data_IF_248026656012
#
_entry.id   IF_248026656012
#
_cell.length_a   1.000
_cell.length_b   1.000
_cell.length_c   1.000
_cell.angle_alpha   90.00
_cell.angle_beta   90.00
_cell.angle_gamma   90.00
#
_symmetry.space_group_name_H-M   'P 1'
#
loop_
_entity.id
_entity.type
_entity.pdbx_description
1 polymer ?
#
# COMPACT_ATOMS: atom_id res chain seq x y z
N UNK A 1 2.84 -28.99 -8.18
CA UNK A 1 4.52 -28.86 -7.62
C UNK A 1 4.22 -27.90 -6.48
N UNK A 2 4.36 -27.61 -5.56
CA UNK A 2 4.17 -26.87 -4.19
C UNK A 2 5.00 -25.63 -4.31
N UNK A 3 3.90 -24.56 -4.03
CA UNK A 3 4.91 -23.20 -4.39
C UNK A 3 4.82 -23.01 -3.11
N UNK A 4 6.35 -22.65 -3.28
CA UNK A 4 7.32 -22.13 -1.97
C UNK A 4 7.25 -20.88 -1.69
N UNK A 5 6.06 -20.66 -0.66
CA UNK A 5 5.90 -19.55 -0.50
C UNK A 5 7.86 -18.87 -0.08
N UNK A 6 7.85 -17.73 -0.83
CA UNK A 6 8.60 -17.04 -0.77
C UNK A 6 8.69 -16.49 1.03
N UNK A 7 9.79 -17.00 2.27
CA UNK A 7 9.66 -16.78 3.17
C UNK A 7 9.96 -17.87 4.13
N UNK A 8 11.19 -18.79 3.48
CA UNK A 8 11.29 -19.91 4.55
C UNK A 8 12.23 -19.55 5.83
N UNK A 9 11.74 -20.08 7.05
CA UNK A 9 12.35 -19.57 7.88
C UNK A 9 13.95 -19.85 8.13
N UNK A 10 14.75 -20.61 7.10
CA UNK A 10 15.64 -20.34 6.74
C UNK A 10 16.45 -18.59 7.03
N UNK A 11 15.35 -17.74 6.09
CA UNK A 11 15.95 -16.66 5.92
C UNK A 11 16.14 -15.99 7.42
N UNK A 12 15.15 -15.94 7.96
CA UNK A 12 15.05 -15.19 9.22
C UNK A 12 15.83 -15.47 10.27
N UNK A 13 16.26 -16.73 10.25
CA UNK A 13 17.25 -17.36 11.06
C UNK A 13 19.23 -16.43 10.37
N UNK A 14 19.06 -16.11 9.08
CA UNK A 14 20.35 -16.12 8.84
C UNK A 14 20.37 -14.82 9.07
N UNK A 15 19.21 -13.91 9.13
CA UNK A 15 19.12 -12.12 9.79
C UNK A 15 19.60 -11.97 10.58
N UNK A 16 18.97 -12.90 11.76
CA UNK A 16 19.38 -12.70 13.38
C UNK A 16 20.55 -13.46 13.42
N UNK A 17 21.10 -14.39 12.90
CA UNK A 17 22.51 -15.05 12.77
C UNK A 17 23.37 -13.87 12.62
N UNK A 18 23.32 -12.76 11.23
CA UNK A 18 24.30 -11.56 10.80
C UNK A 18 24.46 -10.73 11.52
N UNK A 19 23.14 -10.33 12.61
CA UNK A 19 23.00 -9.46 13.40
C UNK A 19 23.95 -9.47 14.63
N UNK A 20 23.85 -10.99 15.44
CA UNK A 20 24.01 -11.17 16.72
C UNK A 20 25.86 -11.26 16.21
N UNK A 21 26.28 -11.56 14.96
CA UNK A 21 27.91 -12.02 14.91
C UNK A 21 28.63 -10.45 15.06
N UNK A 22 27.88 -9.48 14.55
CA UNK A 22 28.52 -7.78 14.23
C UNK A 22 28.69 -7.23 15.23
N UNK A 23 28.32 -7.54 16.79
CA UNK A 23 27.90 -7.05 18.13
C UNK A 23 28.74 -7.31 19.11
N UNK A 24 29.47 -7.96 18.94
CA UNK A 24 31.09 -9.07 20.13
C UNK A 24 32.05 -7.61 20.55
N UNK A 25 31.53 -6.71 20.22
CA UNK A 25 33.19 -5.64 20.34
C UNK A 25 32.61 -4.84 21.41
N UNK A 26 33.27 -5.10 22.68
CA UNK A 26 33.10 -4.40 24.14
C UNK A 26 34.16 -3.13 23.74
N UNK A 27 33.50 -1.45 23.55
CA UNK A 27 33.97 -0.61 23.42
C UNK A 27 33.95 0.55 24.94
N UNK A 28 34.74 0.37 25.56
CA UNK A 28 35.20 1.13 26.89
C UNK A 28 34.89 2.73 26.83
N UNK A 29 33.94 2.98 28.10
CA UNK A 29 33.86 4.55 27.99
C UNK A 29 35.06 5.23 28.57
N UNK A 30 35.23 6.30 27.75
CA UNK A 30 36.82 7.13 28.43
C UNK A 30 35.56 8.16 28.73
N UNK A 31 35.83 9.07 29.55
CA UNK A 31 35.20 10.12 29.95
C UNK A 31 36.09 11.45 30.02
N UNK A 32 35.44 12.43 28.77
CA UNK A 32 35.92 13.87 28.88
C UNK A 32 34.74 14.66 28.66
N UNK A 33 35.18 15.52 29.72
CA UNK A 33 34.15 16.91 29.92
C UNK A 33 34.05 17.97 28.80
N UNK A 34 33.04 18.46 29.29
CA UNK A 34 32.69 20.02 28.69
C UNK A 34 33.65 21.08 28.58
N UNK A 35 34.14 21.83 27.85
CA UNK A 35 33.58 23.34 28.07
C UNK A 35 32.86 23.81 27.11
N UNK A 36 32.65 25.09 27.33
CA UNK A 36 31.52 26.02 27.10
C UNK A 36 32.50 27.47 26.14
N UNK A 37 32.16 28.13 25.08
CA UNK A 37 32.34 29.16 24.61
C UNK A 37 31.21 29.96 24.14
N UNK A 38 31.23 30.72 24.82
CA UNK A 38 30.77 32.24 24.25
C UNK A 38 30.88 32.59 23.54
N UNK A 39 30.50 33.47 22.12
CA UNK A 39 30.66 34.59 22.39
C UNK A 39 29.71 35.21 20.84
N UNK A 40 29.23 36.84 21.00
CA UNK A 40 27.98 36.84 20.42
C UNK A 40 28.58 38.15 19.64
N UNK A 41 28.47 38.73 18.20
CA UNK A 41 28.88 39.80 18.28
C UNK A 41 27.68 40.42 16.86
N UNK A 42 27.30 41.38 17.46
CA UNK A 42 26.00 42.46 16.84
C UNK A 42 26.70 42.48 15.60
N UNK A 43 26.02 42.78 14.09
CA UNK A 43 26.15 43.80 12.97
C UNK A 43 24.97 44.27 13.32
N UNK A 44 24.36 45.73 13.10
CA UNK A 44 23.17 46.21 12.67
C UNK A 44 22.99 47.05 11.33
N UNK A 45 22.21 46.87 10.57
CA UNK A 45 22.42 47.60 9.59
C UNK A 45 20.54 47.82 9.02
N UNK A 46 20.85 49.10 8.61
CA UNK A 46 19.41 49.69 8.80
C UNK A 46 18.32 49.45 7.15
N UNK A 47 17.05 49.55 7.12
CA UNK A 47 16.19 49.70 6.57
C UNK A 47 15.46 49.27 4.54
N UNK A 48 14.35 48.99 5.14
CA UNK A 48 13.28 49.41 3.83
C UNK A 48 13.39 48.32 2.91
N UNK A 49 12.00 47.44 2.97
CA UNK A 49 11.57 46.97 1.92
C UNK A 49 10.68 45.75 2.88
N UNK A 50 9.27 46.73 3.01
CA UNK A 50 8.15 46.07 2.90
C UNK A 50 8.07 44.74 2.28
N UNK A 51 8.09 43.55 1.98
CA UNK A 51 7.81 42.45 1.44
C UNK A 51 6.57 42.09 2.23
N UNK A 52 5.71 42.09 1.40
CA UNK A 52 4.41 41.49 1.73
C UNK A 52 4.51 39.51 2.06
N UNK A 53 5.33 39.56 3.18
CA UNK A 53 5.17 37.95 3.74
C UNK A 53 3.86 37.37 3.51
N UNK A 54 3.51 36.95 2.04
CA UNK A 54 1.95 36.06 1.71
C UNK A 54 2.13 35.00 2.79
N UNK A 55 1.12 35.15 3.84
CA UNK A 55 0.70 33.95 4.51
C UNK A 55 0.37 33.23 4.02
N UNK A 56 1.39 32.07 3.62
CA UNK A 56 1.01 30.78 3.15
C UNK A 56 0.16 30.70 4.39
N UNK A 57 -0.96 30.26 3.53
CA UNK A 57 -2.34 29.54 4.28
C UNK A 57 -1.93 28.21 4.09
N UNK A 58 -1.68 27.63 5.43
CA UNK A 58 -1.54 26.34 6.09
C UNK A 58 -2.79 25.36 4.93
N UNK A 59 -2.63 25.07 4.18
CA UNK A 59 -3.56 24.20 3.20
C UNK A 59 -3.97 22.84 4.43
N UNK A 60 -5.00 23.03 5.11
CA UNK A 60 -5.70 22.18 5.70
C UNK A 60 -6.19 20.52 4.71
N UNK A 61 -5.48 20.06 4.95
CA UNK A 61 -5.64 18.31 4.60
C UNK A 61 -6.94 18.12 4.68
N UNK A 62 -7.50 18.08 3.75
CA UNK A 62 -8.68 17.20 3.69
C UNK A 62 -8.46 15.28 3.40
N UNK A 63 -9.94 15.35 3.69
CA UNK A 63 -9.88 13.41 3.75
C UNK A 63 -10.62 13.33 2.42
N UNK A 64 -10.41 12.27 1.80
CA UNK A 64 -10.31 11.57 0.71
C UNK A 64 -11.31 10.96 0.66
N UNK A 65 -12.18 11.15 -0.55
CA UNK A 65 -13.95 10.74 -0.79
C UNK A 65 -13.80 9.96 -1.74
N UNK A 66 -15.29 9.30 -1.76
CA UNK A 66 -15.50 8.55 -2.91
C UNK A 66 -16.29 8.78 -3.40
N UNK A 67 -16.80 9.45 -4.49
CA UNK A 67 -18.17 9.82 -5.88
C UNK A 67 -18.10 8.66 -6.66
N UNK A 68 -19.21 8.29 -6.29
CA UNK A 68 -19.62 6.75 -7.46
C UNK A 68 -18.31 6.09 -7.52
N UNK A 69 -17.66 6.48 -8.62
CA UNK A 69 -16.71 5.17 -9.32
C UNK A 69 -15.44 6.23 -9.19
N UNK A 70 -15.48 7.28 -8.47
CA UNK A 70 -14.08 7.96 -8.76
C UNK A 70 -13.82 8.44 -7.02
N UNK A 71 -12.19 8.73 -6.81
CA UNK A 71 -12.00 9.40 -5.46
C UNK A 71 -11.94 10.71 -5.82
N UNK A 72 -12.28 11.30 -4.78
CA UNK A 72 -12.78 13.09 -4.49
C UNK A 72 -11.33 13.79 -3.66
N UNK A 73 -10.86 14.26 -3.51
CA UNK A 73 -10.71 15.66 -2.23
C UNK A 73 -11.20 17.01 -2.97
N UNK A 74 -11.57 18.05 -2.33
CA UNK A 74 -12.52 19.12 -2.79
C UNK A 74 -13.45 19.07 -3.90
N UNK A 75 -14.71 18.08 -3.98
CA UNK A 75 -14.59 17.88 -5.43
C UNK A 75 -14.10 18.07 -6.62
N UNK A 76 -12.68 17.87 -6.31
CA UNK A 76 -12.06 17.24 -7.48
C UNK A 76 -11.52 15.87 -7.17
N UNK A 77 -11.51 15.27 -8.94
CA UNK A 77 -11.00 13.56 -9.12
C UNK A 77 -9.41 13.91 -8.52
N UNK A 78 -9.57 12.60 -7.43
CA UNK A 78 -8.48 12.46 -6.93
C UNK A 78 -7.92 11.12 -7.60
N UNK A 79 -6.73 11.00 -7.86
CA UNK A 79 -6.01 9.35 -8.46
C UNK A 79 -4.90 8.89 -7.63
N UNK A 80 -4.98 7.66 -7.07
CA UNK A 80 -3.55 6.74 -6.35
C UNK A 80 -2.53 6.78 -7.66
N UNK A 81 -1.24 7.82 -7.26
CA UNK A 81 -0.10 7.71 -7.81
C UNK A 81 0.74 6.92 -6.79
N UNK A 82 1.13 5.90 -6.21
CA UNK A 82 2.04 5.71 -4.88
C UNK A 82 2.98 4.21 -5.52
N UNK A 83 3.22 4.12 -4.19
CA UNK A 83 4.30 2.50 -3.72
C UNK A 83 4.06 1.93 -2.31
N UNK A 84 4.24 0.96 -2.48
CA UNK A 84 4.46 0.42 -1.34
C UNK A 84 5.88 0.25 -0.29
N UNK A 85 5.78 -0.19 0.86
CA UNK A 85 6.76 -0.10 1.65
C UNK A 85 6.95 -0.63 3.05
N UNK A 86 6.39 -2.13 3.02
CA UNK A 86 6.35 -2.90 3.95
C UNK A 86 7.07 -3.32 5.59
N UNK A 87 8.40 -2.33 5.07
CA UNK A 87 9.14 -2.91 6.09
C UNK A 87 9.10 -1.39 7.02
N UNK A 88 8.73 -0.27 6.61
CA UNK A 88 8.61 1.06 6.91
C UNK A 88 8.29 1.00 8.94
N UNK A 89 7.61 0.40 9.29
CA UNK A 89 7.70 0.56 10.40
C UNK A 89 8.70 -0.01 11.29
N UNK A 90 9.54 -1.26 10.65
CA UNK A 90 10.72 -2.13 11.20
C UNK A 90 11.88 -0.75 11.12
N UNK A 91 12.28 0.27 10.19
CA UNK A 91 12.76 1.32 9.92
C UNK A 91 12.78 2.45 10.96
N UNK A 92 11.50 2.57 11.13
CA UNK A 92 11.41 4.01 11.84
C UNK A 92 11.11 3.32 13.34
N UNK A 93 11.05 2.22 13.48
CA UNK A 93 11.67 1.92 15.11
C UNK A 93 13.00 2.23 15.71
N UNK A 94 14.20 2.10 14.31
CA UNK A 94 15.21 1.92 14.84
C UNK A 94 16.01 3.46 14.72
N UNK A 95 16.55 4.06 15.45
CA UNK A 95 16.80 5.56 15.57
C UNK A 95 17.78 5.23 14.50
N UNK A 96 18.84 4.09 13.82
CA UNK A 96 19.63 4.35 12.81
C UNK A 96 19.42 3.87 11.48
N UNK A 97 18.22 3.66 11.30
CA UNK A 97 18.10 3.32 10.28
C UNK A 97 16.64 4.54 10.06
N UNK A 98 15.72 4.72 10.81
CA UNK A 98 14.98 5.54 10.91
C UNK A 98 15.04 6.76 9.49
N UNK A 99 16.03 7.58 9.49
CA UNK A 99 16.13 8.36 8.19
C UNK A 99 16.57 7.60 7.31
N UNK A 100 16.10 6.31 6.41
CA UNK A 100 16.11 5.68 5.91
C UNK A 100 14.53 5.98 5.07
N UNK A 101 13.76 6.18 6.06
CA UNK A 101 12.26 6.70 6.39
C UNK A 101 11.88 7.59 5.24
N UNK A 102 12.61 8.72 5.77
CA UNK A 102 12.61 10.49 5.32
C UNK A 102 13.05 10.18 4.09
N UNK A 103 14.44 9.36 3.54
CA UNK A 103 15.03 8.69 2.24
C UNK A 103 14.27 8.99 1.20
N UNK A 104 13.33 7.51 1.39
CA UNK A 104 12.64 7.21 0.47
C UNK A 104 11.30 8.10 0.09
N UNK A 105 10.67 8.54 1.25
CA UNK A 105 9.45 9.69 0.77
C UNK A 105 9.87 10.75 0.00
N UNK A 106 11.07 11.37 0.17
CA UNK A 106 11.82 12.50 -0.26
C UNK A 106 11.81 12.17 -1.69
N UNK A 107 12.46 10.28 -2.18
CA UNK A 107 12.58 10.60 -3.69
C UNK A 107 11.49 10.15 -4.65
N UNK A 108 10.30 9.67 -3.48
CA UNK A 108 9.05 9.42 -4.06
C UNK A 108 8.32 10.30 -4.38
N UNK A 109 8.41 11.77 -3.49
CA UNK A 109 7.29 12.77 -3.62
C UNK A 109 8.34 13.42 -4.59
N UNK A 110 9.70 13.66 -5.00
CA UNK A 110 10.39 14.04 -5.89
C UNK A 110 10.45 13.36 -7.44
N UNK A 111 9.66 12.26 -7.27
CA UNK A 111 9.23 11.50 -8.65
C UNK A 111 7.26 12.02 -8.72
N UNK A 112 6.95 12.74 -7.71
CA UNK A 112 5.23 12.69 -7.96
C UNK A 112 4.95 11.91 -7.83
N UNK A 113 4.76 11.09 -7.07
CA UNK A 113 3.96 10.08 -5.92
C UNK A 113 3.75 10.49 -4.84
N UNK A 114 2.72 10.34 -4.40
CA UNK A 114 1.60 11.29 -3.71
C UNK A 114 0.90 9.88 -2.06
N UNK A 115 0.86 8.73 -2.92
CA UNK A 115 0.53 7.54 -1.71
C UNK A 115 1.36 6.13 -1.69
N UNK A 116 1.77 6.35 -0.18
CA UNK A 116 2.36 4.99 0.11
C UNK A 116 1.18 4.07 1.23
N UNK A 117 1.76 2.44 0.36
CA UNK A 117 1.13 1.66 1.39
C UNK A 117 2.11 1.17 2.30
N UNK A 118 1.60 0.52 3.49
CA UNK A 118 2.64 0.32 4.30
C UNK A 118 1.66 -1.00 5.34
N UNK A 119 2.50 -1.55 6.08
CA UNK A 119 2.02 -2.56 7.24
C UNK A 119 2.02 -1.53 8.54
N UNK A 120 0.91 -1.44 8.93
CA UNK A 120 0.03 -0.90 10.36
C UNK A 120 0.15 -2.44 11.19
N UNK A 121 0.76 -3.35 11.16
CA UNK A 121 0.79 -4.35 11.39
C UNK A 121 2.72 -4.92 12.41
N UNK A 122 2.87 -5.42 13.22
CA UNK A 122 3.97 -6.58 13.08
C UNK A 122 3.82 -7.11 14.29
N UNK A 123 3.11 -8.55 14.36
CA UNK A 123 2.38 -9.40 15.47
C UNK A 123 3.71 -10.62 15.72
N UNK A 124 3.92 -10.21 17.39
CA UNK A 124 4.70 -11.26 17.92
C UNK A 124 6.03 -11.49 17.45
N UNK A 125 6.66 -10.80 16.43
CA UNK A 125 8.02 -11.56 15.66
C UNK A 125 8.97 -10.24 16.56
N UNK A 126 9.90 -10.14 15.94
CA UNK A 126 11.06 -9.28 16.25
C UNK A 126 10.50 -8.11 15.64
N UNK A 127 11.32 -6.81 16.90
CA UNK A 127 10.15 -5.74 16.62
C UNK A 127 9.10 -5.65 16.60
N UNK A 128 8.30 -6.38 17.51
CA UNK A 128 6.59 -6.47 17.31
C UNK A 128 5.77 -5.22 18.00
N UNK A 129 5.08 -4.48 16.77
CA UNK A 129 4.60 -3.89 17.15
C UNK A 129 3.36 -4.64 17.91
N UNK A 130 2.53 -5.54 17.68
CA UNK A 130 2.33 -5.99 18.75
C UNK A 130 3.00 -6.97 19.22
N UNK A 131 3.04 -7.24 20.56
CA UNK A 131 3.59 -8.20 21.11
C UNK A 131 2.62 -9.27 21.54
N UNK A 132 1.75 -9.32 21.89
CA UNK A 132 0.81 -9.75 22.65
C UNK A 132 -1.11 -9.38 22.32
N UNK A 133 -1.80 -10.27 22.04
CA UNK A 133 -2.97 -9.84 21.99
C UNK A 133 -3.31 -8.33 22.96
N UNK A 134 -3.63 -7.19 21.96
CA UNK A 134 -3.47 -5.79 23.02
C UNK A 134 -2.48 -5.45 23.60
N UNK A 135 -0.84 -6.01 23.50
CA UNK A 135 0.12 -5.10 23.83
C UNK A 135 0.69 -4.60 22.96
N UNK A 136 1.21 -3.21 22.95
CA UNK A 136 1.68 -2.78 22.07
C UNK A 136 3.60 -1.62 22.44
N UNK A 137 4.23 -1.78 21.37
CA UNK A 137 5.34 -1.15 21.63
C UNK A 137 5.24 0.13 21.14
N UNK A 138 5.65 1.05 22.04
CA UNK A 138 4.78 2.52 21.63
C UNK A 138 5.81 3.34 20.56
N UNK A 139 7.14 2.19 20.57
CA UNK A 139 8.39 3.02 19.66
C UNK A 139 8.51 2.89 18.45
N UNK A 140 7.35 1.70 17.97
CA UNK A 140 7.31 1.34 16.28
C UNK A 140 6.25 2.01 15.73
N UNK A 141 5.90 3.56 16.41
CA UNK A 141 4.41 4.13 15.31
C UNK A 141 5.17 5.46 15.29
N UNK A 142 5.50 5.91 14.04
CA UNK A 142 5.22 6.77 13.35
C UNK A 142 5.76 7.33 11.63
N UNK A 143 4.10 6.96 11.42
CA UNK A 143 4.24 7.26 9.70
C UNK A 143 3.05 7.43 9.25
N UNK A 144 2.56 8.07 8.27
CA UNK A 144 1.28 8.22 7.12
C UNK A 144 1.24 7.30 6.28
N UNK A 145 -0.69 6.77 5.86
CA UNK A 145 -0.71 6.02 4.96
C UNK A 145 -2.15 5.12 4.30
N UNK A 146 -1.99 4.56 3.28
CA UNK A 146 -2.87 3.10 3.26
C UNK A 146 -2.36 2.24 4.33
N UNK A 147 -2.84 1.74 5.28
CA UNK A 147 -2.83 1.27 6.21
C UNK A 147 -2.86 -0.71 6.69
N UNK A 148 -2.38 -1.04 5.85
CA UNK A 148 -2.83 -2.70 6.10
C UNK A 148 -3.07 -3.31 7.61
N UNK A 149 -3.70 -3.64 8.41
CA UNK A 149 -3.95 -3.97 9.49
C UNK A 149 -3.76 -5.48 9.55
N UNK A 150 -3.93 -6.11 8.65
CA UNK A 150 -2.78 -8.20 9.15
C UNK A 150 -2.83 -8.35 7.78
N UNK A 151 -1.73 -8.89 7.93
CA UNK A 151 -1.43 -9.91 6.74
C UNK A 151 -1.86 -11.03 6.62
N UNK A 152 -2.51 -12.02 6.01
CA UNK A 152 -2.56 -13.27 5.95
C UNK A 152 -1.36 -14.20 5.81
N UNK A 153 0.03 -13.75 5.22
CA UNK A 153 0.90 -14.32 5.28
C UNK A 153 1.72 -14.26 6.98
N UNK A 154 2.57 -15.73 7.10
CA UNK A 154 3.32 -15.82 8.66
C UNK A 154 4.44 -14.82 8.73
N UNK A 155 4.73 -13.92 7.43
CA UNK A 155 5.36 -12.68 7.52
C UNK A 155 5.15 -11.30 8.50
N UNK A 156 6.03 -10.81 9.01
CA UNK A 156 5.05 -10.18 10.06
C UNK A 156 4.60 -10.76 11.35
N UNK A 157 4.14 -12.25 11.39
CA UNK A 157 3.06 -12.23 12.43
C UNK A 157 1.64 -12.85 11.07
N UNK A 158 0.79 -11.99 11.30
CA UNK A 158 -0.11 -11.73 10.36
C UNK A 158 -1.08 -12.82 10.86
N UNK A 159 -2.25 -13.72 10.34
CA UNK A 159 -3.46 -14.88 10.53
C UNK A 159 -2.87 -15.73 10.95
N UNK A 160 -1.53 -16.28 11.37
CA UNK A 160 -0.81 -17.44 11.89
C UNK A 160 -0.59 -17.02 13.07
N UNK A 161 -0.02 -16.11 13.49
CA UNK A 161 0.43 -14.93 14.29
C UNK A 161 -1.15 -15.09 15.75
N UNK A 162 -1.78 -14.63 15.25
CA UNK A 162 -3.29 -14.79 15.80
C UNK A 162 -3.97 -16.23 16.06
N UNK A 163 -3.47 -17.15 15.18
CA UNK A 163 -3.59 -18.52 15.94
C UNK A 163 -2.68 -18.82 16.99
N UNK A 164 -1.79 -19.02 16.71
CA UNK A 164 -0.44 -19.52 17.64
C UNK A 164 -1.10 -18.56 18.86
N UNK A 165 -1.27 -17.65 19.06
CA UNK A 165 -2.17 -16.55 20.29
C UNK A 165 -3.17 -17.39 20.81
N UNK A 166 -4.04 -17.68 20.11
CA UNK A 166 -5.23 -18.69 20.44
C UNK A 166 -4.85 -19.85 20.97
N UNK A 167 -4.63 -20.98 20.64
CA UNK A 167 -3.75 -22.11 21.35
C UNK A 167 -2.91 -22.09 22.38
N UNK A 168 -1.98 -20.85 22.29
CA UNK A 168 -1.28 -20.62 23.21
C UNK A 168 -2.25 -19.90 24.81
N UNK A 169 -3.52 -19.69 24.57
CA UNK A 169 -4.90 -19.33 25.19
C UNK A 169 -5.55 -20.57 25.57
N UNK A 170 -5.13 -21.54 25.00
CA UNK A 170 -5.77 -22.97 25.04
C UNK A 170 -7.35 -23.42 24.14
N UNK A 171 -7.18 -22.49 23.26
CA UNK A 171 -7.87 -22.59 22.22
C UNK A 171 -7.48 -23.86 21.21
N UNK A 172 -8.69 -24.75 20.83
CA UNK A 172 -8.75 -25.51 20.43
C UNK A 172 -8.81 -25.50 18.54
N UNK A 173 -7.75 -25.29 17.92
CA UNK A 173 -7.55 -24.43 16.46
C UNK A 173 -6.76 -25.49 15.66
N UNK A 174 -7.58 -25.77 14.52
CA UNK A 174 -6.90 -26.75 13.84
C UNK A 174 -5.63 -26.13 12.32
N UNK A 175 -5.97 -25.08 11.86
CA UNK A 175 -6.25 -24.27 10.78
C UNK A 175 -5.93 -22.91 10.97
N UNK A 176 -4.57 -22.07 10.00
CA UNK A 176 -4.79 -20.97 10.28
C UNK A 176 -5.48 -20.02 9.60
N UNK A 177 -6.72 -20.78 8.62
CA UNK A 177 -7.83 -19.95 8.86
C UNK A 177 -8.92 -20.03 9.13
N UNK A 178 -8.66 -20.62 11.15
CA UNK A 178 -9.67 -20.20 12.05
C UNK A 178 -10.09 -18.89 12.41
N UNK A 179 -8.77 -18.00 11.86
CA UNK A 179 -8.64 -16.39 12.18
C UNK A 179 -9.58 -16.17 11.43
N UNK A 180 -10.23 -16.18 10.42
CA UNK A 180 -11.67 -16.17 9.79
C UNK A 180 -12.88 -16.13 10.84
N UNK A 181 -12.98 -17.75 11.33
CA UNK A 181 -14.05 -18.04 11.94
C UNK A 181 -14.60 -18.42 13.51
N UNK A 182 -13.44 -18.37 13.96
CA UNK A 182 -13.37 -18.51 15.44
C UNK A 182 -13.05 -17.16 16.44
N UNK A 183 -14.57 -16.59 17.31
CA UNK A 183 -14.66 -15.32 17.75
C UNK A 183 -14.08 -15.20 18.61
N UNK A 184 -12.88 -15.92 19.49
CA UNK A 184 -11.90 -15.06 20.18
C UNK A 184 -11.15 -14.62 18.86
N UNK A 185 -10.68 -15.67 18.06
CA UNK A 185 -9.26 -14.62 16.97
C UNK A 185 -10.05 -13.48 16.61
N UNK A 186 -11.58 -13.76 16.14
CA UNK A 186 -12.24 -12.27 15.77
C UNK A 186 -12.05 -10.61 16.65
N UNK A 187 -12.28 -11.27 18.25
CA UNK A 187 -11.72 -9.91 18.81
C UNK A 187 -10.62 -9.60 18.79
N UNK A 188 -9.57 -10.39 18.53
CA UNK A 188 -8.21 -10.22 19.10
C UNK A 188 -7.79 -9.02 17.95
N UNK A 189 -8.18 -9.33 16.77
CA UNK A 189 -8.06 -8.77 15.63
C UNK A 189 -9.38 -7.30 15.31
N UNK A 190 -10.25 -7.37 16.07
CA UNK A 190 -11.29 -6.07 16.85
C UNK A 190 -10.56 -5.26 17.23
N UNK A 191 -9.76 -5.28 18.94
CA UNK A 191 -8.98 -4.86 19.39
C UNK A 191 -8.03 -4.34 18.79
N UNK A 192 -6.87 -4.74 18.12
CA UNK A 192 -5.83 -4.73 17.09
C UNK A 192 -6.59 -3.24 16.57
N UNK A 193 -7.66 -3.58 15.57
CA UNK A 193 -8.29 -2.56 14.87
C UNK A 193 -8.51 -1.33 15.63
N UNK A 194 -8.91 -1.13 16.90
CA UNK A 194 -9.57 -0.26 17.80
C UNK A 194 -8.40 0.18 18.47
N UNK A 195 -7.70 -0.38 18.52
CA UNK A 195 -6.00 0.06 19.36
C UNK A 195 -4.79 1.22 18.20
N UNK A 196 -5.23 0.60 16.89
CA UNK A 196 -4.94 1.54 15.55
C UNK A 196 -5.86 2.58 15.44
N UNK A 197 -6.67 2.73 15.38
CA UNK A 197 -7.57 3.82 14.58
C UNK A 197 -7.84 4.87 15.88
N UNK A 198 -7.81 4.38 16.89
CA UNK A 198 -7.99 5.49 18.33
C UNK A 198 -6.56 5.96 19.14
N UNK A 199 -5.25 5.27 18.05
CA UNK A 199 -4.02 6.07 18.09
C UNK A 199 -3.91 7.20 18.26
N UNK A 200 -2.88 7.95 19.12
CA UNK A 200 -2.62 9.06 18.79
C UNK A 200 -1.49 9.67 18.11
N UNK A 201 -1.42 10.33 17.11
CA UNK A 201 -0.14 10.45 16.63
C UNK A 201 0.87 11.55 17.19
N UNK A 202 2.22 11.07 17.89
CA UNK A 202 2.12 12.26 18.86
C UNK A 202 3.16 13.26 18.32
N UNK A 203 3.29 13.13 16.76
CA UNK A 203 4.25 14.25 16.16
C UNK A 203 2.68 15.32 16.01
N UNK A 204 2.22 14.84 15.38
CA UNK A 204 0.78 16.32 15.12
C UNK A 204 -0.73 15.98 16.30
N UNK A 205 -0.45 15.04 17.34
CA UNK A 205 -1.54 15.83 18.47
C UNK A 205 -3.20 15.13 18.13
N UNK A 206 -2.95 14.09 16.44
CA UNK A 206 -4.56 14.22 16.09
C UNK A 206 -4.34 12.67 16.47
N UNK A 207 -5.79 11.95 16.48
CA UNK A 207 -5.93 10.68 16.39
C UNK A 207 -6.16 9.86 14.74
N UNK A 208 -5.40 8.66 15.01
CA UNK A 208 -5.03 8.40 13.38
C UNK A 208 -6.77 8.31 12.60
N UNK A 209 -7.61 7.71 12.86
CA UNK A 209 -9.42 8.15 12.86
C UNK A 209 -9.71 9.34 12.43
N UNK A 210 -8.60 10.53 12.63
CA UNK A 210 -9.08 12.20 12.55
C UNK A 210 -7.86 12.53 11.66
N UNK A 211 -6.90 11.65 11.51
CA UNK A 211 -5.88 12.32 10.44
C UNK A 211 -6.17 11.95 9.34
N UNK A 212 -6.23 13.40 8.37
CA UNK A 212 -6.74 13.48 6.83
C UNK A 212 -5.44 13.07 6.03
N UNK A 213 -4.25 12.38 6.63
CA UNK A 213 -3.17 12.23 5.93
C UNK A 213 -3.33 10.41 5.41
N UNK A 214 -3.90 10.14 6.50
CA UNK A 214 -4.51 8.93 5.93
C UNK A 214 -5.14 8.33 5.28
N UNK A 215 -5.37 8.08 4.22
CA UNK A 215 -6.28 7.39 3.25
C UNK A 215 -6.92 6.60 3.52
N UNK A 216 -6.68 5.47 3.67
CA UNK A 216 -7.61 4.31 3.93
C UNK A 216 -6.97 3.15 5.09
N UNK A 217 -8.14 2.28 5.64
CA UNK A 217 -8.10 1.18 6.62
C UNK A 217 -7.52 -0.17 5.43
N UNK A 218 -7.16 -1.13 5.35
CA UNK A 218 -7.27 -1.95 4.56
C UNK A 218 -7.39 -3.11 5.80
N UNK A 219 -8.13 -3.86 5.41
CA UNK A 219 -8.85 -4.95 6.16
C UNK A 219 -7.77 -6.22 6.17
N UNK A 220 -7.17 -6.47 5.43
CA UNK A 220 -5.95 -7.45 5.30
C UNK A 220 -5.42 -7.64 4.04
N UNK A 221 -3.77 -8.16 4.00
CA UNK A 221 -3.23 -8.29 2.55
C UNK A 221 -3.32 -9.13 2.54
N UNK A 222 -3.82 -9.41 0.90
CA UNK A 222 -4.09 -10.98 0.55
C UNK A 222 -5.11 -12.10 1.00
N UNK A 223 -6.06 -11.60 1.05
CA UNK A 223 -6.40 -12.78 2.17
C UNK A 223 -7.03 -14.15 1.54
N UNK A 224 -6.49 -15.17 2.34
CA UNK A 224 -6.98 -16.39 1.57
C UNK A 224 -7.62 -17.69 2.35
N UNK A 225 -8.46 -18.11 2.19
CA UNK A 225 -9.41 -19.14 3.46
C UNK A 225 -9.68 -20.29 2.60
N UNK A 226 -8.37 -21.40 1.89
CA UNK A 226 -8.10 -22.42 1.54
C UNK A 226 -9.02 -23.44 1.98
N UNK A 227 -9.31 -23.45 3.24
CA UNK A 227 -10.29 -24.16 3.83
C UNK A 227 -11.78 -24.43 3.88
N UNK A 228 -12.26 -22.82 2.68
CA UNK A 228 -13.47 -22.72 2.53
C UNK A 228 -13.19 -22.04 1.23
N UNK A 229 -13.54 -23.34 0.31
CA UNK A 229 -12.96 -22.64 -1.45
C UNK A 229 -14.49 -22.10 -2.20
N UNK A 230 -15.86 -22.05 -1.32
CA UNK A 230 -16.91 -21.48 -1.19
C UNK A 230 -16.79 -20.04 -1.30
N UNK A 231 -16.25 -19.23 -0.42
CA UNK A 231 -15.49 -17.81 0.07
C UNK A 231 -16.31 -17.32 1.07
N UNK A 232 -17.16 -18.38 1.57
CA UNK A 232 -18.44 -18.00 2.58
C UNK A 232 -17.89 -17.29 3.87
N UNK A 233 -17.02 -18.27 4.47
CA UNK A 233 -16.33 -17.92 5.55
C UNK A 233 -15.61 -16.46 5.50
N UNK A 234 -14.73 -16.40 4.59
CA UNK A 234 -14.15 -15.21 4.29
C UNK A 234 -14.75 -13.98 4.34
N UNK A 235 -16.22 -13.95 3.26
CA UNK A 235 -17.36 -12.77 2.86
C UNK A 235 -17.77 -12.46 4.34
N UNK A 236 -18.12 -13.87 5.15
CA UNK A 236 -18.53 -13.43 6.28
C UNK A 236 -17.39 -12.40 7.14
N UNK A 237 -16.78 -12.71 6.99
CA UNK A 237 -15.52 -12.45 8.01
C UNK A 237 -15.61 -10.61 7.28
N UNK A 238 -15.15 -10.41 6.25
CA UNK A 238 -14.97 -9.46 5.73
C UNK A 238 -15.77 -8.31 6.01
N UNK A 239 -17.28 -8.70 5.84
CA UNK A 239 -18.76 -7.80 6.35
C UNK A 239 -18.68 -7.48 7.52
N UNK A 240 -18.32 -8.90 8.66
CA UNK A 240 -18.10 -8.20 10.00
C UNK A 240 -16.99 -7.11 9.63
N UNK A 241 -15.64 -7.31 9.47
CA UNK A 241 -14.57 -6.11 9.58
C UNK A 241 -14.82 -5.03 9.37
N UNK A 242 -15.57 -4.83 7.95
CA UNK A 242 -15.82 -3.64 7.32
C UNK A 242 -16.43 -2.77 8.05
N UNK A 243 -18.10 -3.53 8.49
CA UNK A 243 -18.81 -2.50 9.53
C UNK A 243 -18.04 -2.33 10.91
N UNK A 244 -17.29 -3.11 11.17
CA UNK A 244 -16.74 -2.70 12.57
C UNK A 244 -15.52 -1.41 12.19
N UNK A 245 -14.51 -1.32 11.61
CA UNK A 245 -14.08 -0.63 11.24
C UNK A 245 -15.38 0.67 10.57
N UNK A 246 -15.89 0.72 9.64
CA UNK A 246 -16.97 2.08 9.70
C UNK A 246 -17.66 2.28 11.00
N UNK A 247 -18.02 1.38 12.01
CA UNK A 247 -18.32 1.88 12.99
C UNK A 247 -17.83 2.97 13.97
N UNK A 248 -16.36 2.73 14.08
CA UNK A 248 -15.12 3.50 14.53
C UNK A 248 -14.68 5.03 13.99
N UNK A 249 -14.95 4.54 12.72
CA UNK A 249 -13.90 5.83 11.46
C UNK A 249 -15.19 5.45 10.21
N UNK A 250 -16.00 6.56 10.67
CA UNK A 250 -16.88 6.55 9.18
C UNK A 250 -16.44 8.00 7.95
N UNK A 251 -15.42 8.28 8.70
CA UNK A 251 -14.24 9.21 7.66
C UNK A 251 -13.27 8.60 6.90
N UNK A 252 -12.67 7.54 6.86
CA UNK A 252 -11.85 7.18 6.24
C UNK A 252 -12.47 6.02 4.81
N UNK A 253 -11.47 5.99 4.20
CA UNK A 253 -11.94 4.76 3.07
C UNK A 253 -11.72 3.30 3.77
N UNK A 254 -12.24 2.30 3.06
CA UNK A 254 -12.04 0.92 3.61
C UNK A 254 -11.91 0.40 2.52
N UNK A 255 -10.86 -0.54 2.15
CA UNK A 255 -10.51 -1.74 1.24
C UNK A 255 -10.33 -2.76 2.02
N UNK A 256 -10.30 -4.11 1.38
CA UNK A 256 -9.99 -5.79 1.34
C UNK A 256 -8.66 -5.97 1.64
N UNK A 257 -7.55 -4.90 0.55
CA UNK A 257 -6.60 -6.39 0.24
C UNK A 257 -6.40 -7.39 -0.65
N UNK A 258 -6.91 -7.68 -1.58
CA UNK A 258 -7.78 -8.41 -2.27
C UNK A 258 -6.69 -8.52 -3.08
N UNK A 259 -6.34 -10.09 -4.20
CA UNK A 259 -5.05 -9.89 -5.26
C UNK A 259 -6.38 -9.68 -6.61
N UNK A 260 -7.68 -9.85 -5.94
CA UNK A 260 -8.30 -9.69 -7.25
C UNK A 260 -8.90 -10.93 -8.01
N UNK A 261 -8.66 -12.06 -7.58
CA UNK A 261 -9.45 -13.31 -7.94
C UNK A 261 -10.67 -13.58 -7.61
N UNK A 262 -11.13 -14.37 -9.23
CA UNK A 262 -12.93 -14.21 -9.38
C UNK A 262 -12.75 -15.76 -8.59
N UNK A 263 -14.25 -16.02 -7.94
CA UNK A 263 -14.18 -17.02 -7.07
C UNK A 263 -15.62 -17.83 -7.66
N UNK A 264 -16.98 -18.02 -6.62
CA UNK A 264 -17.43 -19.26 -7.36
C UNK A 264 -19.15 -18.44 -8.14
N UNK A 265 -19.30 -17.24 -7.61
CA UNK A 265 -20.11 -16.18 -7.89
C UNK A 265 -20.24 -15.21 -9.18
N UNK A 266 -19.09 -15.66 -9.46
CA UNK A 266 -18.36 -15.43 -10.67
C UNK A 266 -17.98 -16.21 -12.03
N UNK A 267 -18.96 -17.53 -12.13
CA UNK A 267 -18.17 -18.79 -12.94
C UNK A 267 -18.07 -18.80 -14.40
N UNK A 268 -18.08 -17.68 -14.99
CA UNK A 268 -18.19 -17.18 -16.46
C UNK A 268 -16.55 -16.36 -16.14
N UNK A 269 -16.49 -15.37 -15.08
CA UNK A 269 -14.99 -15.09 -15.31
C UNK A 269 -14.09 -15.62 -14.49
N UNK A 270 -13.95 -16.92 -14.04
CA UNK A 270 -12.60 -17.50 -13.32
C UNK A 270 -11.76 -18.33 -14.09
N UNK A 271 -12.25 -17.92 -15.72
CA UNK A 271 -11.18 -18.23 -16.87
C UNK A 271 -10.29 -16.62 -16.84
N UNK A 272 -10.36 -15.94 -16.38
CA UNK A 272 -9.61 -14.69 -16.23
C UNK A 272 -8.59 -15.06 -15.31
N UNK A 273 -9.02 -15.78 -14.15
CA UNK A 273 -7.84 -15.89 -13.44
C UNK A 273 -6.61 -16.35 -13.97
N UNK A 274 -4.89 -16.22 -13.19
CA UNK A 274 -4.17 -16.21 -13.50
C UNK A 274 -3.70 -17.61 -13.99
N UNK A 275 -4.29 -18.39 -12.68
CA UNK A 275 -4.39 -20.43 -12.63
C UNK A 275 -5.28 -20.03 -12.80
N UNK A 276 -5.59 -22.32 -11.87
CA UNK A 276 -6.65 -22.79 -12.03
C UNK A 276 -6.61 -22.99 -10.00
N UNK A 277 -5.30 -22.29 -9.58
CA UNK A 277 -5.39 -22.64 -8.07
C UNK A 277 -5.82 -21.45 -7.23
N UNK A 278 -5.93 -20.11 -8.25
CA UNK A 278 -6.64 -18.86 -7.59
C UNK A 278 -8.04 -19.04 -7.64
N UNK A 279 -9.02 -19.84 -7.91
CA UNK A 279 -10.41 -20.00 -7.27
C UNK A 279 -10.43 -20.71 -6.86
N UNK A 280 -9.79 -21.63 -5.62
CA UNK A 280 -9.64 -22.17 -4.92
C UNK A 280 -9.26 -21.64 -3.49
N UNK A 281 -8.74 -20.28 -3.11
CA UNK A 281 -8.37 -19.72 -2.07
C UNK A 281 -9.74 -18.67 -1.58
N UNK A 282 -10.63 -19.08 -1.85
CA UNK A 282 -11.80 -18.54 -0.67
C UNK A 282 -11.55 -17.25 -1.30
N UNK A 283 -11.72 -16.39 -1.71
CA UNK A 283 -11.96 -15.25 -2.94
C UNK A 283 -12.74 -14.80 -3.62
N UNK A 284 -13.43 -13.76 -4.14
CA UNK A 284 -14.36 -13.98 -5.27
C UNK A 284 -14.69 -12.39 -5.14
N UNK A 285 -13.94 -11.59 -6.38
CA UNK A 285 -13.59 -9.98 -5.95
C UNK A 285 -14.89 -9.39 -6.45
N UNK A 286 -15.78 -9.71 -7.02
CA UNK A 286 -16.87 -9.09 -7.14
C UNK A 286 -17.78 -9.36 -5.89
N UNK A 287 -18.18 -10.48 -5.07
CA UNK A 287 -18.51 -10.76 -3.76
C UNK A 287 -18.14 -9.75 -3.26
N UNK A 288 -17.01 -10.20 -2.61
CA UNK A 288 -16.34 -9.57 -1.85
C UNK A 288 -16.47 -8.04 -1.45
N UNK A 289 -15.89 -7.25 -2.60
CA UNK A 289 -16.40 -5.86 -2.70
C UNK A 289 -17.86 -5.02 -2.43
N UNK A 290 -18.47 -6.30 -2.44
CA UNK A 290 -20.21 -5.76 -2.60
C UNK A 290 -20.69 -5.85 -1.18
N UNK A 291 -19.78 -5.59 -0.33
CA UNK A 291 -19.86 -5.40 1.18
C UNK A 291 -20.13 -4.30 1.60
N UNK A 292 -21.04 -3.99 2.23
CA UNK A 292 -21.12 -2.39 3.10
C UNK A 292 -20.02 -2.22 4.01
N UNK A 293 -19.64 -1.05 3.45
CA UNK A 293 -18.23 -0.28 4.12
C UNK A 293 -17.03 -0.63 3.34
N UNK A 294 -17.12 -1.28 2.42
CA UNK A 294 -15.99 -0.91 1.50
C UNK A 294 -16.20 -0.28 0.54
N UNK A 295 -15.12 0.80 0.08
CA UNK A 295 -15.47 1.76 -0.38
C UNK A 295 -15.11 1.96 -1.79
N UNK A 296 -13.22 0.92 -2.26
CA UNK A 296 -12.86 0.78 -3.13
C UNK A 296 -12.11 -0.42 -3.41
N UNK A 297 -12.13 -1.14 -4.61
CA UNK A 297 -11.50 -2.30 -4.76
C UNK A 297 -10.03 -2.37 -5.23
N UNK A 298 -9.64 -3.53 -4.24
CA UNK A 298 -8.50 -3.86 -4.60
C UNK A 298 -7.93 -4.95 -5.65
N UNK A 299 -6.73 -4.53 -5.99
CA UNK A 299 -5.93 -6.14 -7.19
C UNK A 299 -4.80 -5.54 -6.79
N UNK A 300 -3.90 -6.95 -7.07
CA UNK A 300 -2.86 -6.62 -7.02
C UNK A 300 -1.97 -7.80 -8.60
N UNK A 301 -1.19 -7.73 -9.54
CA UNK A 301 -0.87 -8.06 -10.14
C UNK A 301 0.82 -8.27 -10.18
N UNK A 302 0.85 -9.86 -10.59
CA UNK A 302 2.34 -10.47 -9.93
C UNK A 302 2.26 -11.80 -11.40
N UNK A 303 2.27 -11.35 -12.33
CA UNK A 303 2.26 -11.98 -13.82
C UNK A 303 3.54 -12.75 -13.48
N UNK A 304 4.43 -12.38 -13.26
CA UNK A 304 5.94 -12.99 -13.10
C UNK A 304 5.59 -14.17 -12.17
N UNK A 305 4.96 -13.89 -10.90
CA UNK A 305 4.51 -15.58 -10.11
C UNK A 305 3.67 -16.47 -10.30
N UNK A 306 3.02 -15.46 -11.00
CA UNK A 306 1.46 -16.33 -11.14
C UNK A 306 1.39 -17.49 -12.95
N UNK A 307 1.98 -16.95 -13.48
CA UNK A 307 1.97 -17.47 -15.26
C UNK A 307 3.23 -18.18 -15.14
N UNK A 308 3.40 -19.72 -15.32
CA UNK A 308 4.50 -20.56 -15.03
C UNK A 308 5.46 -20.48 -16.43
N UNK A 309 5.69 -19.47 -17.16
CA UNK A 309 6.84 -19.46 -18.26
C UNK A 309 7.62 -18.03 -17.80
N UNK A 310 8.56 -18.37 -18.53
CA UNK A 310 9.63 -17.31 -18.54
C UNK A 310 9.19 -15.43 -19.17
N UNK A 311 9.19 -14.83 -18.53
CA UNK A 311 8.63 -13.31 -18.81
C UNK A 311 8.84 -13.31 -20.10
N UNK A 312 8.04 -12.27 -20.82
CA UNK A 312 7.54 -12.47 -22.17
C UNK A 312 6.51 -11.80 -22.64
N UNK A 313 6.06 -11.27 -23.25
CA UNK A 313 4.90 -10.28 -23.99
C UNK A 313 3.53 -11.08 -23.22
N UNK A 314 3.80 -11.79 -22.83
CA UNK A 314 2.34 -12.69 -22.36
C UNK A 314 2.02 -12.02 -21.32
N UNK A 315 3.08 -11.90 -20.35
CA UNK A 315 2.72 -11.05 -19.04
C UNK A 315 2.37 -10.03 -19.33
N UNK A 316 2.50 -9.40 -20.25
CA UNK A 316 2.34 -8.09 -20.82
C UNK A 316 1.05 -7.98 -20.90
N UNK A 317 0.82 -8.64 -22.04
CA UNK A 317 -0.76 -8.95 -22.20
C UNK A 317 -1.49 -9.49 -21.20
N UNK A 318 -1.34 -10.26 -20.36
CA UNK A 318 -2.45 -10.73 -19.31
C UNK A 318 -2.35 -9.51 -17.88
N UNK A 319 -1.02 -8.67 -17.87
CA UNK A 319 -1.63 -7.30 -16.82
C UNK A 319 -2.83 -6.77 -17.73
N UNK A 320 -2.00 -6.08 -18.73
CA UNK A 320 -3.30 -5.30 -19.11
C UNK A 320 -4.56 -5.73 -19.12
N UNK A 321 -5.02 -7.06 -19.53
CA UNK A 321 -6.23 -7.65 -19.76
C UNK A 321 -6.93 -8.33 -18.30
N UNK A 322 -5.74 -8.25 -17.48
CA UNK A 322 -6.24 -8.28 -15.91
C UNK A 322 -7.28 -6.89 -15.23
N UNK A 323 -6.09 -5.95 -15.59
CA UNK A 323 -6.63 -4.99 -15.59
C UNK A 323 -7.55 -4.36 -16.04
N UNK A 324 -8.00 -4.24 -17.49
CA UNK A 324 -8.71 -3.95 -17.93
C UNK A 324 -10.26 -4.40 -17.39
N UNK A 325 -10.30 -5.67 -17.36
CA UNK A 325 -11.65 -7.06 -16.55
C UNK A 325 -11.37 -6.13 -15.57
N UNK A 326 -11.24 -5.91 -14.42
CA UNK A 326 -11.15 -5.52 -12.76
C UNK A 326 -11.87 -3.69 -13.32
N UNK A 327 -11.27 -3.26 -13.68
CA UNK A 327 -11.97 -1.68 -13.83
C UNK A 327 -13.23 -1.71 -14.95
N UNK A 328 -13.50 -2.71 -15.97
CA UNK A 328 -14.82 -3.03 -16.23
C UNK A 328 -15.72 -3.22 -15.00
N UNK A 329 -15.97 -4.70 -14.54
CA UNK A 329 -16.57 -5.12 -13.38
C UNK A 329 -16.37 -3.68 -12.04
N UNK A 330 -15.56 -3.38 -11.85
CA UNK A 330 -15.59 -1.81 -10.72
C UNK A 330 -16.51 -0.71 -11.20
N UNK A 331 -16.55 -0.66 -12.49
CA UNK A 331 -17.45 0.18 -13.11
C UNK A 331 -18.63 -0.44 -13.02
N UNK A 332 -19.17 -1.76 -13.83
CA UNK A 332 -20.32 -2.41 -13.63
C UNK A 332 -20.77 -2.59 -13.22
N UNK A 333 -20.12 -3.61 -12.08
CA UNK A 333 -20.69 -4.28 -10.85
C UNK A 333 -21.02 -3.65 -9.21
N UNK A 334 -19.69 -2.85 -9.27
CA UNK A 334 -19.34 -2.21 -7.97
C UNK A 334 -19.81 -1.13 -7.86
N UNK A 335 -19.15 -0.10 -8.55
CA UNK A 335 -19.87 1.13 -8.54
C UNK A 335 -19.18 1.73 -8.35
N UNK A 336 -17.91 1.75 -7.94
CA UNK A 336 -16.55 1.96 -7.05
C UNK A 336 -15.10 2.48 -7.68
N UNK A 337 -14.17 3.09 -7.51
CA UNK A 337 -12.86 2.91 -7.88
C UNK A 337 -12.43 1.66 -7.67
N UNK A 338 -11.27 0.99 -8.26
CA UNK A 338 -10.32 -0.10 -8.42
C UNK A 338 -8.92 0.69 -7.87
N UNK A 339 -8.09 0.45 -7.57
CA UNK A 339 -6.73 0.07 -7.62
C UNK A 339 -5.74 -0.80 -7.29
N UNK A 340 -4.77 -1.38 -7.83
CA UNK A 340 -3.82 -1.56 -8.47
C UNK A 340 -2.59 -1.22 -7.22
N UNK A 341 -2.97 -1.97 -6.03
CA UNK A 341 -2.31 -1.96 -4.89
C UNK A 341 -0.66 -2.89 -4.74
N UNK A 342 -0.65 -3.34 -5.44
CA UNK A 342 0.32 -3.71 -5.52
C UNK A 342 0.81 -4.30 -7.21
N UNK A 343 1.78 -3.79 -7.70
CA UNK A 343 2.25 -4.83 -8.83
C UNK A 343 3.99 -4.44 -9.23
N UNK A 344 4.51 -5.51 -10.02
CA UNK A 344 5.93 -5.43 -9.69
C UNK A 344 6.19 -6.30 -10.45
N UNK A 345 7.48 -6.51 -11.24
CA UNK A 345 8.63 -8.14 -11.48
C UNK A 345 10.00 -8.08 -10.59
N UNK A 346 10.05 -9.62 -10.16
CA UNK A 346 11.26 -9.90 -9.49
C UNK A 346 12.27 -9.92 -9.99
N UNK A 347 13.53 -9.40 -9.69
CA UNK A 347 14.97 -9.52 -10.31
C UNK A 347 15.43 -11.39 -9.72
N UNK A 348 14.28 -11.78 -9.63
CA UNK A 348 14.60 -13.08 -8.96
C UNK A 348 13.97 -13.81 -10.40
N UNK A 349 13.32 -13.33 -10.78
CA UNK A 349 13.02 -14.55 -12.12
C UNK A 349 14.12 -14.54 -13.18
N UNK A 350 14.34 -15.72 -13.50
CA UNK A 350 15.24 -15.83 -14.51
C UNK A 350 15.16 -15.29 -16.15
N UNK A 351 13.97 -14.55 -16.64
CA UNK A 351 13.93 -14.14 -17.65
C UNK A 351 13.78 -12.52 -17.73
N UNK A 352 14.15 -12.02 -15.88
CA UNK A 352 14.29 -10.44 -15.48
C UNK A 352 15.00 -9.62 -16.25
N UNK A 353 14.82 -8.74 -16.29
CA UNK A 353 15.54 -7.43 -17.03
C UNK A 353 14.84 -6.01 -17.02
N UNK A 354 15.69 -5.21 -16.75
CA UNK A 354 14.88 -3.86 -16.49
C UNK A 354 14.18 -2.86 -17.32
N UNK A 355 14.12 -3.27 -18.85
CA UNK A 355 13.68 -2.64 -19.88
C UNK A 355 12.18 -3.35 -19.58
N UNK A 356 12.18 -5.05 -19.48
CA UNK A 356 10.73 -5.37 -19.37
C UNK A 356 9.86 -5.16 -17.91
N UNK A 357 10.46 -4.76 -16.86
CA UNK A 357 10.11 -4.07 -16.30
C UNK A 357 10.01 -3.11 -16.01
N UNK A 358 10.43 -1.85 -16.97
CA UNK A 358 9.74 -0.39 -17.27
C UNK A 358 8.62 -0.76 -17.96
N UNK A 359 8.63 -2.00 -18.93
CA UNK A 359 7.44 -2.28 -20.10
C UNK A 359 6.06 -2.04 -19.50
N UNK A 360 6.34 -3.24 -18.21
CA UNK A 360 5.31 -3.36 -17.49
C UNK A 360 4.54 -2.36 -16.90
N UNK A 361 5.51 -1.77 -15.74
CA UNK A 361 5.11 -0.55 -15.19
C UNK A 361 4.51 1.00 -16.56
N UNK A 362 5.12 0.96 -17.44
CA UNK A 362 4.18 1.35 -18.60
C UNK A 362 2.97 1.02 -19.13
N UNK A 363 2.63 -0.34 -19.16
CA UNK A 363 1.39 -1.16 -19.23
C UNK A 363 0.50 -0.52 -18.97
N UNK A 364 0.90 -0.41 -17.19
CA UNK A 364 -0.67 -0.03 -15.85
C UNK A 364 -0.45 1.31 -16.27
N UNK A 365 0.83 1.77 -15.81
CA UNK A 365 0.02 3.73 -15.87
C UNK A 365 -0.60 4.33 -17.10
N UNK A 366 -0.62 3.37 -18.29
CA UNK A 366 -1.05 3.68 -19.68
C UNK A 366 -2.29 3.21 -19.77
N UNK A 367 -2.76 2.11 -19.28
CA UNK A 367 -3.67 1.35 -18.67
C UNK A 367 -4.97 2.23 -17.98
N UNK A 368 -4.47 2.50 -16.88
CA UNK A 368 -4.83 3.43 -15.97
C UNK A 368 -5.38 4.97 -16.39
N UNK A 369 -3.81 5.61 -17.41
CA UNK A 369 -4.54 6.74 -17.85
C UNK A 369 -5.29 6.68 -18.98
N UNK A 370 -5.82 5.96 -19.87
CA UNK A 370 -6.91 5.63 -20.34
C UNK A 370 -8.49 4.95 -19.68
N UNK A 371 -8.15 4.57 -18.50
CA UNK A 371 -9.28 4.71 -17.79
C UNK A 371 -10.05 6.17 -17.69
N UNK A 372 -9.07 7.04 -16.97
CA UNK A 372 -9.32 8.15 -16.09
C UNK A 372 -9.29 9.20 -17.26
N UNK A 373 -9.20 8.99 -18.22
CA UNK A 373 -9.45 10.02 -19.44
C UNK A 373 -10.94 9.13 -20.16
N UNK A 374 -11.49 8.35 -19.62
CA UNK A 374 -13.12 8.03 -20.04
C UNK A 374 -13.74 8.22 -18.63
N UNK A 375 -13.49 8.76 -17.50
CA UNK A 375 -13.98 8.72 -16.47
C UNK A 375 -14.42 7.51 -15.98
N UNK A 376 -13.84 6.41 -16.07
CA UNK A 376 -13.49 5.13 -15.71
C UNK A 376 -13.42 4.44 -14.43
N UNK A 377 -13.59 3.73 -13.41
CA UNK A 377 -13.06 3.08 -12.34
C UNK A 377 -11.55 2.88 -11.54
N UNK A 378 -10.56 2.93 -12.79
CA UNK A 378 -9.48 3.39 -12.63
C UNK A 378 -8.94 4.25 -11.55
N UNK A 379 -8.96 3.62 -10.17
CA UNK A 379 -8.72 4.79 -9.32
C UNK A 379 -7.03 5.17 -8.63
N UNK A 380 -6.21 4.17 -9.56
CA UNK A 380 -4.57 4.21 -9.30
C UNK A 380 -4.06 2.99 -9.48
N UNK A 381 -2.53 2.77 -8.46
CA UNK A 381 -1.67 2.47 -8.52
C UNK A 381 -0.85 2.55 -7.68
N UNK A 382 -0.31 1.32 -6.84
CA UNK A 382 0.75 1.18 -6.17
C UNK A 382 1.73 0.21 -6.81
N UNK A 383 3.32 0.70 -6.77
CA UNK A 383 4.29 -0.19 -7.17
C UNK A 383 4.69 -0.93 -6.04
N UNK A 384 4.54 -2.24 -6.08
CA UNK A 384 5.75 -3.17 -5.39
C UNK A 384 6.82 -3.38 -5.51
N UNK A 385 8.16 -2.79 -4.56
CA UNK A 385 7.82 -1.73 -3.78
C UNK A 385 9.44 -0.50 -3.99
N UNK A 386 9.36 0.64 -3.01
CA UNK A 386 10.53 1.06 -3.14
C UNK A 386 11.42 0.67 -2.03
N UNK A 387 12.40 0.99 -2.62
CA UNK A 387 13.48 1.02 -1.15
C UNK A 387 14.70 2.00 -0.93
N UNK A 388 14.75 2.34 0.48
CA UNK A 388 16.10 3.42 0.40
C UNK A 388 17.09 2.61 -0.39
N UNK A 389 18.53 3.25 -0.33
CA UNK A 389 19.73 2.77 -0.99
C UNK A 389 20.58 1.92 0.47
N UNK A 390 20.80 0.89 0.38
CA UNK A 390 22.09 0.28 1.12
C UNK A 390 21.13 -0.53 1.97
N UNK A 391 19.84 -0.90 1.74
CA UNK A 391 18.88 -1.75 2.40
C UNK A 391 18.39 -3.39 1.81
N UNK A 392 19.29 -3.48 1.07
CA UNK A 392 19.37 -4.67 0.15
C UNK A 392 19.03 -6.11 0.79
N UNK A 393 19.15 -5.81 2.11
CA UNK A 393 19.04 -7.73 3.38
C UNK A 393 17.78 -7.59 3.58
N UNK A 394 16.90 -6.71 2.98
CA UNK A 394 15.32 -6.70 3.17
C UNK A 394 14.48 -6.86 1.78
N UNK A 395 15.15 -6.79 0.97
CA UNK A 395 14.82 -7.13 -0.25
C UNK A 395 14.33 -8.67 -0.77
N UNK A 396 13.11 -8.64 -1.18
CA UNK A 396 12.25 -9.66 -1.47
C UNK A 396 12.44 -10.16 -2.93
N UNK A 397 13.15 -8.82 -4.04
CA UNK A 397 13.02 -9.74 -5.30
C UNK A 397 12.57 -8.19 -5.93
N UNK A 398 12.01 -7.58 -5.20
CA UNK A 398 10.67 -6.46 -6.36
C UNK A 398 11.21 -5.06 -5.62
N UNK A 399 12.58 -5.11 -5.18
CA UNK A 399 12.98 -3.62 -4.85
C UNK A 399 13.10 -2.44 -5.90
N UNK A 400 12.90 -1.68 -5.88
CA UNK A 400 13.16 -0.34 -6.95
C UNK A 400 14.11 0.98 -6.23
N UNK A 401 15.10 1.00 -6.05
CA UNK A 401 15.33 1.92 -5.94
C UNK A 401 16.18 3.09 -6.73
N UNK A 402 15.23 4.33 -6.34
CA UNK A 402 14.77 5.11 -7.58
C UNK A 402 16.08 5.88 -7.93
N UNK A 403 17.13 6.58 -6.83
CA UNK A 403 18.63 6.64 -7.50
C UNK A 403 19.49 5.90 -8.02
N UNK A 404 18.82 4.44 -8.09
CA UNK A 404 19.72 3.79 -9.14
C UNK A 404 18.97 3.35 -10.10
N UNK A 405 17.41 3.29 -10.74
CA UNK A 405 16.53 2.98 -11.32
C UNK A 405 16.80 4.23 -12.21
N UNK A 406 17.45 4.82 -12.90
CA UNK A 406 16.73 6.05 -13.33
C UNK A 406 15.85 5.67 -14.91
N UNK A 407 15.66 5.06 -15.65
CA UNK A 407 14.61 4.78 -16.47
C UNK A 407 13.35 4.73 -15.90
N UNK A 408 13.26 3.65 -14.65
CA UNK A 408 11.87 3.38 -13.76
C UNK A 408 11.80 4.61 -13.62
N UNK A 409 12.64 5.71 -13.20
CA UNK A 409 12.35 7.21 -12.09
C UNK A 409 11.90 8.07 -13.03
N UNK A 410 12.35 8.29 -14.14
CA UNK A 410 11.76 8.70 -15.57
C UNK A 410 10.44 8.55 -15.88
N UNK A 411 9.74 7.27 -16.24
CA UNK A 411 8.57 6.55 -16.45
C UNK A 411 7.72 6.91 -15.21
N UNK A 412 7.73 6.84 -13.77
CA UNK A 412 7.21 7.24 -12.76
C UNK A 412 7.47 8.77 -12.82
N UNK A 413 7.97 9.43 -12.80
CA UNK A 413 7.76 11.29 -13.03
C UNK A 413 6.77 11.42 -14.06
N UNK A 414 7.20 10.94 -15.33
CA UNK A 414 6.16 11.18 -17.05
C UNK A 414 4.59 10.80 -16.53
N UNK A 415 4.56 9.62 -15.60
CA UNK A 415 3.28 9.24 -15.43
C UNK A 415 2.64 10.43 -14.24
N UNK A 416 3.08 10.83 -13.36
CA UNK A 416 2.74 12.16 -12.43
C UNK A 416 2.39 13.18 -13.08
N UNK A 417 3.31 13.42 -13.97
CA UNK A 417 2.88 14.68 -14.46
C UNK A 417 1.89 14.84 -15.70
N UNK A 418 1.67 13.39 -15.98
CA UNK A 418 0.12 13.40 -16.80
C UNK A 418 -0.84 13.41 -16.04
N UNK A 419 -0.84 12.86 -15.11
CA UNK A 419 -1.69 12.51 -14.23
C UNK A 419 -2.11 14.27 -13.62
N UNK A 420 -0.98 14.95 -13.29
CA UNK A 420 -1.04 16.75 -12.91
C UNK A 420 -1.72 17.40 -13.67
N UNK A 421 -1.55 17.02 -15.08
CA UNK A 421 -2.17 17.87 -16.26
C UNK A 421 -3.18 17.42 -16.47
N UNK A 422 -3.98 16.21 -16.45
CA UNK A 422 -5.32 15.83 -16.83
C UNK A 422 -5.96 16.35 -15.06
N UNK A 423 -5.70 16.84 -13.81
CA UNK A 423 -6.28 17.03 -13.12
C UNK A 423 -6.75 18.56 -13.09
N UNK A 424 -5.70 19.38 -13.93
CA UNK A 424 -5.46 20.58 -13.31
C UNK A 424 -6.61 21.26 -14.79
N UNK A 425 -6.53 20.43 -16.09
CA UNK A 425 -7.62 20.18 -17.03
C UNK A 425 -8.79 20.39 -16.43
N UNK A 426 -9.32 19.30 -15.57
CA UNK A 426 -10.53 18.87 -14.89
C UNK A 426 -10.74 20.20 -13.76
N UNK A 427 -10.42 20.79 -13.56
CA UNK A 427 -10.35 21.48 -12.23
C UNK A 427 -10.54 22.86 -13.16
N UNK A 428 -10.14 23.37 -14.22
CA UNK A 428 -10.17 24.31 -15.38
C UNK A 428 -11.90 24.37 -15.72
N UNK A 429 -12.64 23.15 -16.39
CA UNK A 429 -13.70 22.82 -16.71
C UNK A 429 -14.92 22.94 -16.06
N UNK A 430 -14.72 22.36 -14.44
CA UNK A 430 -15.43 22.57 -13.82
C UNK A 430 -15.82 24.17 -13.32
N UNK A 431 -15.08 25.11 -13.61
CA UNK A 431 -15.62 26.33 -13.09
C UNK A 431 -15.95 27.07 -14.36
N UNK A 432 -16.33 26.17 -15.74
CA UNK A 432 -16.82 27.10 -16.79
C UNK A 432 -18.05 26.12 -17.08
N UNK A 433 -18.38 25.34 -17.08
CA UNK A 433 -19.77 24.58 -16.90
C UNK A 433 -19.69 23.35 -18.02
N UNK A 434 -19.53 22.48 -18.14
CA UNK A 434 -19.96 21.43 -18.71
C UNK A 434 -20.24 21.47 -20.34
N UNK A 435 -19.94 22.00 -21.31
CA UNK A 435 -20.84 21.92 -22.44
C UNK A 435 -19.94 21.44 -23.44
N UNK A 436 -19.68 20.66 -23.93
CA UNK A 436 -19.51 19.95 -25.04
C UNK A 436 -18.21 18.73 -25.20
N UNK A 437 -18.72 17.78 -25.31
CA UNK A 437 -18.22 16.00 -25.31
C UNK A 437 -17.55 15.94 -26.68
N UNK A 438 -16.73 16.55 -27.41
CA UNK A 438 -16.28 16.34 -28.42
C UNK A 438 -15.04 16.98 -28.77
N UNK A 439 -13.90 17.28 -27.83
CA UNK A 439 -13.02 18.11 -28.50
C UNK A 439 -11.08 16.97 -27.92
N UNK A 440 -11.24 15.86 -27.55
CA UNK A 440 -10.47 15.51 -26.55
C UNK A 440 -9.04 15.05 -27.14
N UNK A 441 -9.19 14.40 -28.64
CA UNK A 441 -8.84 13.21 -29.13
C UNK A 441 -7.45 14.19 -29.82
N UNK A 442 -7.40 15.57 -30.30
CA UNK A 442 -6.08 15.66 -31.18
C UNK A 442 -4.62 16.90 -30.74
N UNK A 443 -4.67 16.87 -28.64
CA UNK A 443 -3.89 17.52 -28.37
C UNK A 443 -3.00 16.71 -27.65
N UNK A 444 -2.59 15.00 -27.17
CA UNK A 444 -1.92 14.34 -26.60
C UNK A 444 -0.91 13.59 -27.81
N UNK A 445 -1.11 13.75 -29.16
CA UNK A 445 -0.28 12.99 -30.02
C UNK A 445 0.85 13.89 -30.81
N UNK A 446 0.78 15.24 -30.51
CA UNK A 446 1.65 16.27 -30.48
C UNK A 446 2.29 16.98 -29.96
N UNK A 447 3.38 16.14 -29.21
CA UNK A 447 4.37 17.09 -27.83
C UNK A 447 5.72 16.05 -28.23
N UNK A 448 6.46 15.92 -28.96
CA UNK A 448 8.39 15.82 -28.75
C UNK A 448 8.55 16.15 -28.06
N UNK A 449 8.85 15.54 -26.70
CA UNK A 449 10.30 15.66 -25.62
C UNK A 449 10.72 14.09 -25.38
#
# INVERSE_FOLDING_TARGET
MPFVGIGTKKNYKLIERSFKSKWSGTMDFGSNSFDEVDDISLFSGTNDGVDEVSEMKDESWEMVQKKGNQFVINDQPFYVNGFNTYWLMVFAADQSTRGKVSEVFKEASSAGLTVCRTWAFNDGQWRALQKSPSVYDEDVFKIRLILSLVNNWDAYGGKPQYVKWGKAAGLNLTSDDDFFSHPTLRSYYKAHVKAMLNRLNTVTNITYKDDPTIFAWELINEPRCTSDPSGDMLQSWIQEMAVYVKSMDPKHLVEIGTEGFYGPSTPNKVQINPNTYAQQVGTDFIRNHQVLGVDFASVHIYADSWISQSISDVHVTFTKSWMEAHIEDAERYLGMPVVFSEFGVSTKDPGYNSSFRDTLIETVYDTLLNSTKKGGSGGGSLLWQLFPQGTDYMDDGYAIVLSQSPSTSKIISLHSKRLAIFNSKCAWKCRWGCRKKNQFETFLDHDEL
#
